data_IF_976851500490
#
_entry.id   IF_976851500490
#
_cell.length_a   1.000
_cell.length_b   1.000
_cell.length_c   1.000
_cell.angle_alpha   90.00
_cell.angle_beta   90.00
_cell.angle_gamma   90.00
#
_symmetry.space_group_name_H-M   'P 1'
#
loop_
_entity.id
_entity.type
_entity.pdbx_description
1 polymer ?
#
# COMPACT_ATOMS: atom_id res chain seq x y z
N UNK A 1 16.23 14.17 -21.30
CA UNK A 1 16.44 12.80 -21.71
C UNK A 1 14.44 13.22 -21.78
N UNK A 2 13.92 12.58 -22.84
CA UNK A 2 12.99 12.95 -23.39
C UNK A 2 12.15 11.91 -22.73
N UNK A 3 10.80 12.55 -22.16
CA UNK A 3 9.78 12.50 -21.36
C UNK A 3 8.82 10.85 -21.63
N UNK A 4 8.55 11.06 -22.51
CA UNK A 4 7.95 9.84 -23.77
C UNK A 4 8.72 8.29 -23.27
N UNK A 5 10.06 8.77 -23.27
CA UNK A 5 11.28 7.63 -22.93
C UNK A 5 11.62 6.72 -21.37
N UNK A 6 10.84 7.38 -20.87
CA UNK A 6 11.33 7.39 -18.96
C UNK A 6 10.50 6.23 -18.86
N UNK A 7 11.03 5.09 -18.61
CA UNK A 7 10.63 3.69 -17.89
C UNK A 7 10.59 3.81 -16.34
N UNK A 8 11.29 4.24 -15.76
CA UNK A 8 11.87 4.30 -14.44
C UNK A 8 12.06 6.00 -13.78
N UNK A 9 11.52 6.12 -12.84
CA UNK A 9 11.65 7.61 -11.84
C UNK A 9 11.91 7.60 -10.86
N UNK A 10 12.65 7.65 -9.95
CA UNK A 10 13.24 8.02 -8.37
C UNK A 10 13.23 9.62 -8.20
N UNK A 11 12.38 10.29 -7.18
CA UNK A 11 12.65 11.55 -6.77
C UNK A 11 12.85 11.82 -5.26
N UNK A 12 13.85 11.71 -5.06
CA UNK A 12 14.76 11.76 -3.21
C UNK A 12 14.22 12.64 -2.42
N UNK A 13 13.87 14.09 -3.26
CA UNK A 13 13.10 15.42 -3.03
C UNK A 13 12.13 15.24 -2.40
N UNK A 14 11.85 16.15 -1.86
CA UNK A 14 10.26 16.73 -1.87
C UNK A 14 9.50 16.81 -2.59
N UNK A 15 8.43 16.44 -3.41
CA UNK A 15 7.37 16.56 -4.60
C UNK A 15 5.89 17.07 -3.73
N UNK A 16 5.64 18.54 -4.60
CA UNK A 16 3.99 18.35 -4.48
C UNK A 16 2.96 17.51 -5.20
N UNK A 17 1.99 17.21 -4.86
CA UNK A 17 1.15 16.39 -4.91
C UNK A 17 0.94 16.54 -6.88
N UNK A 18 0.97 17.42 -7.11
CA UNK A 18 0.86 17.73 -8.30
C UNK A 18 1.72 16.91 -9.60
N UNK A 19 3.16 17.38 -8.84
CA UNK A 19 4.26 16.65 -9.51
C UNK A 19 4.02 15.52 -9.87
N UNK A 20 3.59 14.55 -8.79
CA UNK A 20 3.46 13.03 -8.88
C UNK A 20 2.66 12.69 -10.15
N UNK A 21 1.03 13.79 -9.73
CA UNK A 21 0.35 13.20 -11.36
C UNK A 21 0.43 14.05 -12.22
N UNK A 22 1.27 14.81 -12.50
CA UNK A 22 1.75 15.83 -13.63
C UNK A 22 2.85 14.21 -14.24
N UNK A 23 3.35 14.07 -13.48
CA UNK A 23 4.49 12.74 -13.62
C UNK A 23 3.88 11.84 -14.87
N UNK A 24 3.03 11.04 -14.01
CA UNK A 24 2.10 9.54 -14.44
C UNK A 24 1.33 10.24 -15.63
N UNK A 25 0.37 11.52 -15.87
CA UNK A 25 -0.18 12.18 -17.23
C UNK A 25 0.82 11.94 -18.26
N UNK A 26 2.36 12.69 -17.91
CA UNK A 26 3.29 12.79 -19.17
C UNK A 26 4.56 11.74 -20.13
N UNK A 27 4.37 10.60 -18.57
CA UNK A 27 5.04 9.32 -18.95
C UNK A 27 4.71 8.14 -19.54
N UNK A 28 4.04 8.10 -20.37
CA UNK A 28 2.93 7.02 -20.80
C UNK A 28 3.82 5.54 -20.79
N UNK A 29 5.24 5.39 -20.99
CA UNK A 29 5.71 4.22 -21.10
C UNK A 29 6.48 4.02 -19.36
N UNK A 30 6.13 4.45 -18.11
CA UNK A 30 6.43 4.88 -16.47
C UNK A 30 6.19 3.42 -16.44
N UNK A 31 7.02 2.77 -16.05
CA UNK A 31 6.85 1.20 -15.10
C UNK A 31 7.33 1.02 -13.47
N UNK A 32 7.76 2.21 -13.33
CA UNK A 32 8.21 2.59 -11.76
C UNK A 32 8.20 3.78 -11.54
N UNK A 33 7.63 3.97 -10.29
CA UNK A 33 7.85 5.44 -9.57
C UNK A 33 7.74 5.31 -8.31
N UNK A 34 9.33 5.89 -7.69
CA UNK A 34 9.08 6.02 -6.62
C UNK A 34 9.57 7.77 -5.79
N UNK A 35 8.29 8.06 -5.23
CA UNK A 35 8.50 9.31 -4.31
C UNK A 35 8.55 9.23 -3.14
N UNK A 36 9.78 9.96 -2.26
CA UNK A 36 10.49 9.34 -1.01
C UNK A 36 9.47 10.63 0.20
N UNK A 37 9.19 11.78 -0.48
CA UNK A 37 8.20 12.25 -0.13
C UNK A 37 7.44 13.32 -0.87
N UNK A 38 5.57 13.19 -0.23
CA UNK A 38 5.29 14.13 -1.09
C UNK A 38 4.13 14.76 -0.12
N UNK A 39 4.08 16.35 -0.87
CA UNK A 39 3.16 17.14 0.19
C UNK A 39 2.41 17.69 -0.19
N UNK A 40 1.66 18.56 -0.14
CA UNK A 40 -0.03 19.07 -0.51
C UNK A 40 0.92 20.51 -1.59
N UNK A 41 1.53 21.01 -0.89
CA UNK A 41 2.64 21.90 -1.63
C UNK A 41 2.04 23.66 -1.86
N UNK A 42 2.09 24.50 -1.68
CA UNK A 42 1.29 25.92 -1.70
C UNK A 42 0.74 25.77 -3.25
N UNK A 43 -0.68 25.60 -2.66
CA UNK A 43 -1.86 25.24 -4.06
C UNK A 43 -2.42 26.99 -3.77
N UNK A 44 -1.84 27.48 -5.01
CA UNK A 44 -2.86 28.52 -5.60
C UNK A 44 -3.64 28.42 -6.44
N UNK A 45 -4.73 26.91 -5.49
CA UNK A 45 -6.41 27.28 -5.88
C UNK A 45 -6.72 26.19 -7.41
N UNK A 46 -5.18 26.35 -8.21
CA UNK A 46 -5.02 26.05 -9.48
C UNK A 46 -5.51 24.29 -9.95
N UNK A 47 -5.74 23.45 -8.68
CA UNK A 47 -5.39 22.15 -8.68
C UNK A 47 -6.82 21.74 -9.40
N UNK A 48 -7.77 22.13 -10.38
CA UNK A 48 -8.39 21.51 -11.18
C UNK A 48 -9.07 20.54 -12.07
N UNK A 49 -7.87 19.51 -11.11
CA UNK A 49 -7.07 18.20 -11.93
C UNK A 49 -8.98 17.20 -11.06
N UNK A 50 -9.38 17.45 -11.39
CA UNK A 50 -10.59 16.60 -10.90
C UNK A 50 -11.10 14.88 -12.05
N UNK A 51 -9.93 15.33 -12.85
CA UNK A 51 -9.94 14.24 -13.61
C UNK A 51 -9.09 12.68 -12.93
N UNK A 52 -9.91 11.12 -12.89
CA UNK A 52 -9.02 10.35 -12.36
C UNK A 52 -8.19 9.91 -13.84
N UNK A 53 -6.88 9.47 -13.55
CA UNK A 53 -5.39 9.91 -14.21
C UNK A 53 -5.51 8.05 -14.87
N UNK A 54 -6.19 7.48 -15.66
CA UNK A 54 -5.64 5.80 -15.48
C UNK A 54 -4.29 5.61 -16.59
N UNK A 55 -3.10 4.97 -16.06
CA UNK A 55 -2.17 4.92 -16.47
C UNK A 55 -1.78 3.08 -16.72
N UNK A 56 -1.53 2.70 -17.79
CA UNK A 56 -1.75 1.39 -18.18
C UNK A 56 -0.28 0.38 -17.72
N UNK A 57 0.61 1.33 -17.97
CA UNK A 57 1.97 0.98 -17.81
C UNK A 57 2.40 0.97 -16.48
N UNK A 58 2.33 1.39 -15.56
CA UNK A 58 2.99 1.70 -13.72
C UNK A 58 2.44 0.24 -13.26
N UNK A 59 3.66 -0.37 -13.21
CA UNK A 59 3.84 -1.80 -12.24
C UNK A 59 4.12 -1.70 -11.26
N UNK A 60 4.67 -0.17 -10.81
CA UNK A 60 5.23 -0.45 -9.48
C UNK A 60 5.72 1.18 -8.84
N UNK A 61 4.55 1.54 -8.08
CA UNK A 61 4.14 2.67 -6.90
C UNK A 61 5.07 2.71 -5.71
N UNK A 62 6.06 3.57 -5.51
CA UNK A 62 6.29 3.66 -3.57
C UNK A 62 6.26 5.15 -3.60
N UNK A 63 5.47 5.40 -2.62
CA UNK A 63 4.96 6.94 -1.94
C UNK A 63 5.48 6.64 -0.64
N UNK A 64 6.57 7.52 -0.27
CA UNK A 64 6.98 7.75 0.66
C UNK A 64 6.68 8.85 1.66
N UNK A 65 6.62 8.90 2.76
CA UNK A 65 6.78 9.75 3.90
C UNK A 65 4.98 11.08 3.86
N UNK A 66 3.74 10.31 3.94
CA UNK A 66 2.87 10.87 2.82
C UNK A 66 1.79 11.51 4.42
N UNK A 67 1.28 12.72 4.42
CA UNK A 67 -0.12 12.75 5.21
C UNK A 67 -0.79 12.11 4.41
N UNK A 68 -1.31 12.28 3.02
CA UNK A 68 -1.79 12.65 2.25
C UNK A 68 -1.93 11.39 0.98
N UNK A 69 -1.29 10.37 1.18
CA UNK A 69 -1.32 8.96 0.08
C UNK A 69 -2.61 8.98 -0.68
N UNK A 70 -3.77 9.20 -0.28
CA UNK A 70 -5.20 9.42 -0.79
C UNK A 70 -5.39 10.31 -1.60
N UNK A 71 -4.21 11.46 -1.35
CA UNK A 71 -4.38 12.46 -2.84
C UNK A 71 -4.02 12.34 -4.20
N UNK A 72 -2.89 11.23 -4.26
CA UNK A 72 -2.27 10.59 -5.18
C UNK A 72 -3.02 9.48 -5.23
N UNK A 73 -3.93 8.55 -4.65
CA UNK A 73 -4.01 7.37 -4.95
C UNK A 73 -5.78 7.48 -5.78
N UNK A 74 -6.71 8.96 -5.01
CA UNK A 74 -8.13 8.84 -5.42
C UNK A 74 -7.89 9.14 -6.86
N UNK A 75 -6.87 9.84 -7.31
CA UNK A 75 -6.84 10.49 -8.99
C UNK A 75 -5.64 9.65 -9.68
N UNK A 76 -5.76 8.37 -9.33
CA UNK A 76 -5.40 7.32 -10.35
C UNK A 76 -5.95 5.85 -9.87
N UNK A 77 -5.93 5.36 -11.44
CA UNK A 77 -6.27 4.12 -12.33
C UNK A 77 -4.94 3.01 -12.47
N UNK A 78 -4.75 2.23 -12.08
CA UNK A 78 -2.84 1.54 -12.66
C UNK A 78 -3.43 0.55 -12.78
N UNK A 79 -4.06 -0.42 -13.55
CA UNK A 79 -4.55 -1.53 -13.94
C UNK A 79 -3.28 -2.37 -14.31
N UNK A 80 -2.09 -1.96 -14.54
CA UNK A 80 -0.85 -3.07 -14.74
C UNK A 80 -0.22 -3.08 -13.28
N UNK A 81 -0.25 -2.22 -11.90
CA UNK A 81 0.20 -2.52 -10.76
C UNK A 81 0.37 -4.00 -10.33
N UNK A 82 1.66 -3.84 -10.06
CA UNK A 82 1.87 -5.41 -9.23
C UNK A 82 3.00 -4.92 -7.65
N UNK A 83 3.14 -3.77 -7.94
CA UNK A 83 4.42 -3.45 -6.65
C UNK A 83 3.53 -1.89 -6.44
N UNK A 84 3.47 -2.50 -5.01
CA UNK A 84 2.82 -0.78 -4.12
C UNK A 84 3.47 -1.07 -2.67
N UNK A 85 4.09 0.32 -3.03
CA UNK A 85 4.80 -0.05 -1.09
C UNK A 85 4.15 2.03 -0.64
N UNK A 86 3.83 1.87 0.38
CA UNK A 86 3.43 3.29 1.10
C UNK A 86 3.96 3.22 2.45
N UNK A 87 4.51 4.52 2.35
CA UNK A 87 5.13 4.72 4.08
C UNK A 87 4.34 6.46 4.05
N UNK A 88 3.94 5.83 5.59
CA UNK A 88 3.13 7.11 6.12
C UNK A 88 4.43 8.24 6.80
N UNK A 89 3.20 9.24 7.21
CA UNK A 89 4.77 9.92 8.10
C UNK A 89 3.51 9.78 9.40
N UNK A 90 4.89 9.99 11.14
CA UNK A 90 4.20 10.28 11.98
C UNK A 90 3.52 11.61 11.92
N UNK A 91 2.24 11.68 11.57
CA UNK A 91 1.99 12.94 12.02
C UNK A 91 2.18 13.88 12.98
N UNK A 92 2.84 15.06 13.06
CA UNK A 92 2.74 16.09 14.18
C UNK A 92 1.00 16.10 14.45
N UNK A 93 1.02 16.66 15.51
CA UNK A 93 -0.82 16.41 15.96
C UNK A 93 -1.88 17.28 15.14
N UNK A 94 -1.39 18.20 14.05
CA UNK A 94 -1.87 18.81 13.67
C UNK A 94 -2.56 18.45 12.39
N UNK A 95 -1.96 17.89 12.01
CA UNK A 95 -2.44 17.13 10.21
C UNK A 95 -2.97 15.87 10.72
N UNK A 96 -4.39 15.27 10.87
CA UNK A 96 -5.58 14.30 10.82
C UNK A 96 -5.37 13.10 9.32
N UNK A 97 -4.17 13.38 8.72
CA UNK A 97 -4.14 13.04 7.38
C UNK A 97 -3.46 11.52 7.31
N UNK A 98 -4.13 10.95 7.90
CA UNK A 98 -4.05 9.13 7.66
C UNK A 98 -4.81 8.70 6.48
N UNK A 99 -3.74 7.22 6.10
CA UNK A 99 -4.42 6.58 4.99
C UNK A 99 -5.42 6.05 5.87
N UNK A 100 -6.66 5.83 5.12
CA UNK A 100 -7.52 5.33 4.91
C UNK A 100 -7.23 3.86 4.22
N UNK A 101 -7.88 2.67 5.55
CA UNK A 101 -8.13 1.42 4.45
C UNK A 101 -9.10 1.51 3.56
N UNK A 102 -10.49 1.89 3.92
CA UNK A 102 -11.29 2.07 2.56
C UNK A 102 -11.04 2.94 1.90
N UNK A 103 -9.93 3.99 1.64
CA UNK A 103 -9.77 4.56 0.04
C UNK A 103 -8.20 3.74 -0.63
N UNK A 104 -8.33 2.92 0.10
CA UNK A 104 -6.57 1.91 -0.34
C UNK A 104 -7.59 1.02 -1.26
N UNK A 105 -8.58 0.25 -0.51
CA UNK A 105 -9.75 -0.60 -1.25
C UNK A 105 -10.56 0.17 -2.31
N UNK A 106 -11.16 1.15 -2.39
CA UNK A 106 -11.66 1.91 -3.50
C UNK A 106 -10.32 2.06 -5.01
N UNK A 107 -9.09 2.22 -4.39
CA UNK A 107 -7.80 2.55 -5.29
C UNK A 107 -7.87 1.25 -6.41
N UNK A 108 -7.76 0.29 -4.94
CA UNK A 108 -7.52 -1.33 -5.78
C UNK A 108 -8.80 -1.58 -6.90
N UNK A 109 -10.16 -1.30 -5.92
CA UNK A 109 -11.55 -1.56 -6.70
C UNK A 109 -11.22 -0.91 -8.22
N UNK A 110 -10.46 0.44 -8.15
CA UNK A 110 -10.97 1.59 -9.65
C UNK A 110 -9.87 0.47 -10.09
N UNK A 111 -8.82 0.21 -10.13
CA UNK A 111 -7.43 0.25 -10.71
C UNK A 111 -7.89 -1.03 -11.30
N UNK A 112 -8.59 -2.17 -10.26
CA UNK A 112 -8.54 -3.75 -10.60
C UNK A 112 -7.19 -4.49 -11.24
N UNK A 113 -5.97 -3.97 -10.43
CA UNK A 113 -5.36 -4.60 -10.35
C UNK A 113 -4.61 -5.76 -9.33
N UNK A 114 -3.17 -6.79 -9.97
CA UNK A 114 -3.02 -7.94 -9.28
C UNK A 114 -2.12 -7.61 -8.67
N UNK A 115 -1.59 -7.26 -7.80
CA UNK A 115 -0.51 -7.39 -6.49
C UNK A 115 0.45 -8.43 -6.30
N UNK A 116 1.96 -8.19 -6.62
CA UNK A 116 2.58 -9.13 -6.29
C UNK A 116 2.86 -9.04 -5.22
N UNK A 117 3.21 -7.32 -4.52
CA UNK A 117 3.80 -7.31 -3.24
C UNK A 117 3.16 -5.67 -3.12
N UNK A 118 3.12 -5.65 -1.76
CA UNK A 118 2.21 -4.79 -1.15
C UNK A 118 2.78 -4.49 0.15
N UNK A 119 4.05 -3.51 0.55
CA UNK A 119 4.02 -2.70 1.71
C UNK A 119 3.68 -1.82 2.16
N UNK A 120 3.35 -2.25 3.50
CA UNK A 120 2.65 -1.11 4.49
C UNK A 120 3.69 -0.81 5.87
N UNK A 121 4.45 1.08 5.43
CA UNK A 121 5.37 1.28 6.38
C UNK A 121 4.55 2.43 7.21
N UNK A 122 4.89 2.05 8.72
CA UNK A 122 4.00 3.00 9.75
C UNK A 122 2.97 3.11 9.43
N UNK A 123 1.93 2.27 9.20
CA UNK A 123 0.51 2.50 9.07
C UNK A 123 -0.34 2.26 10.01
N UNK A 124 -1.38 3.37 10.31
CA UNK A 124 -2.25 3.17 11.71
C UNK A 124 -2.94 2.18 11.54
N UNK A 125 -3.31 1.25 10.51
CA UNK A 125 -4.71 0.66 10.44
C UNK A 125 -4.36 -0.63 11.72
N UNK A 126 -5.73 -0.57 12.05
CA UNK A 126 -6.06 -1.59 12.40
C UNK A 126 -5.84 -2.73 12.38
N UNK A 127 -6.34 -4.12 13.28
CA UNK A 127 -6.36 -5.36 13.15
C UNK A 127 -7.43 -5.77 11.67
N UNK A 128 -8.86 -4.89 11.78
CA UNK A 128 -9.67 -5.57 11.30
C UNK A 128 -9.23 -4.49 9.59
N UNK A 129 -9.04 -3.26 9.68
CA UNK A 129 -8.69 -2.60 8.53
C UNK A 129 -7.95 -3.75 7.93
N UNK A 130 -6.70 -4.36 8.64
CA UNK A 130 -5.28 -4.40 7.73
C UNK A 130 -6.00 -5.64 6.87
N UNK A 131 -7.11 -6.55 7.50
CA UNK A 131 -7.88 -7.47 7.10
C UNK A 131 -9.02 -7.68 5.57
N UNK A 132 -9.72 -6.34 6.29
CA UNK A 132 -9.97 -5.55 4.95
C UNK A 132 -9.33 -6.01 3.48
N UNK A 133 -8.51 -5.23 3.75
CA UNK A 133 -7.62 -4.56 2.65
C UNK A 133 -6.83 -5.71 2.20
N UNK A 134 -6.47 -6.77 2.82
CA UNK A 134 -6.21 -7.82 2.50
C UNK A 134 -6.73 -8.65 1.91
N UNK A 135 -8.02 -8.19 1.89
CA UNK A 135 -9.19 -9.19 1.72
C UNK A 135 -9.72 -9.09 0.14
N UNK A 136 -9.50 -7.87 -0.42
CA UNK A 136 -9.42 -7.08 -1.39
C UNK A 136 -9.39 -8.33 -2.93
N UNK A 137 -9.69 -8.40 -3.79
CA UNK A 137 -9.38 -9.14 -5.01
C UNK A 137 -7.87 -8.96 -5.50
N UNK A 138 -6.96 -7.74 -5.71
CA UNK A 138 -6.09 -7.65 -5.92
C UNK A 138 -4.81 -8.32 -4.87
N UNK A 139 -5.26 -8.49 -3.85
CA UNK A 139 -4.29 -9.41 -2.70
C UNK A 139 -4.35 -10.77 -3.05
N UNK A 140 -5.07 -11.19 -4.16
CA UNK A 140 -5.05 -12.67 -4.21
C UNK A 140 -3.60 -13.40 -4.95
N UNK A 141 -3.39 -12.76 -5.63
CA UNK A 141 -1.70 -12.61 -6.42
C UNK A 141 -0.52 -12.15 -6.04
N UNK A 142 -0.76 -12.41 -4.48
CA UNK A 142 0.35 -11.32 -3.30
C UNK A 142 1.14 -12.27 -2.89
N UNK A 143 2.55 -12.04 -3.72
CA UNK A 143 3.54 -12.99 -3.27
C UNK A 143 4.27 -12.33 -2.20
N UNK A 144 4.34 -11.51 -1.66
CA UNK A 144 5.37 -10.69 -0.90
C UNK A 144 4.68 -9.63 -0.10
N UNK A 145 4.13 -9.58 1.22
CA UNK A 145 4.05 -8.90 2.39
C UNK A 145 4.72 -8.27 3.29
N UNK A 146 4.94 -7.01 3.43
CA UNK A 146 5.91 -6.19 4.19
C UNK A 146 4.72 -5.30 5.04
N UNK A 147 4.54 -5.51 6.61
CA UNK A 147 3.93 -4.32 6.81
C UNK A 147 4.93 -4.36 8.22
N UNK A 148 5.02 -3.13 8.13
CA UNK A 148 6.15 -2.44 9.67
C UNK A 148 5.19 -1.44 9.99
N UNK A 149 4.87 -1.61 11.82
CA UNK A 149 4.33 -0.36 12.15
C UNK A 149 5.40 0.13 13.46
N UNK A 150 4.72 0.67 14.83
CA UNK A 150 5.79 1.48 15.54
C UNK A 150 5.68 1.16 16.95
N UNK A 151 6.82 0.89 17.64
CA UNK A 151 6.82 -0.08 18.22
C UNK A 151 5.97 0.80 19.57
N UNK A 152 5.52 1.98 19.36
CA UNK A 152 4.79 3.01 20.14
C UNK A 152 3.09 2.73 20.31
N UNK A 153 2.98 1.89 18.93
CA UNK A 153 1.46 1.97 18.49
C UNK A 153 0.68 0.65 18.59
N UNK A 154 -0.70 0.89 18.71
CA UNK A 154 -1.31 -1.04 18.82
C UNK A 154 -0.63 -1.94 17.94
N UNK A 155 -0.29 -3.46 17.68
CA UNK A 155 -0.29 -4.18 16.90
C UNK A 155 -1.26 -4.09 15.79
N UNK A 156 -0.58 -3.80 14.48
CA UNK A 156 -1.76 -3.51 13.16
C UNK A 156 -2.06 -5.58 13.36
N UNK A 157 -1.06 -6.17 13.01
CA UNK A 157 -1.17 -7.67 13.23
C UNK A 157 -1.86 -8.24 14.41
N UNK A 158 -3.04 -8.99 14.33
CA UNK A 158 -3.27 -9.59 15.33
C UNK A 158 -3.67 -11.49 15.12
N UNK A 159 -4.39 -12.32 15.92
CA UNK A 159 -4.51 -13.85 15.67
C UNK A 159 -5.42 -13.73 14.88
N UNK A 160 -6.49 -13.05 14.00
CA UNK A 160 -7.32 -13.35 13.26
C UNK A 160 -6.59 -13.36 12.05
N UNK A 161 -6.14 -12.15 12.11
CA UNK A 161 -5.38 -11.87 10.84
C UNK A 161 -4.12 -12.86 10.01
N UNK A 162 -3.61 -13.46 11.46
CA UNK A 162 -2.29 -14.69 11.13
C UNK A 162 -3.01 -15.56 11.12
N UNK A 163 -4.53 -16.19 11.41
CA UNK A 163 -5.19 -17.06 11.33
C UNK A 163 -5.56 -17.43 9.44
N UNK A 164 -6.13 -16.42 8.91
CA UNK A 164 -6.76 -16.14 7.41
C UNK A 164 -5.32 -16.13 6.82
N UNK A 165 -4.28 -15.23 7.23
CA UNK A 165 -2.90 -15.77 6.51
C UNK A 165 -2.09 -16.97 6.29
N UNK A 166 -3.04 -18.25 7.17
CA UNK A 166 -2.01 -19.11 7.55
C UNK A 166 -3.10 -20.47 7.41
N UNK A 167 -4.48 -20.94 7.14
CA UNK A 167 -5.78 -21.69 7.47
C UNK A 167 -6.91 -21.15 6.56
N UNK A 168 -7.57 -21.94 6.14
CA UNK A 168 -9.22 -22.08 5.82
C UNK A 168 -9.52 -23.10 6.97
N UNK A 169 -9.44 -23.00 7.94
CA UNK A 169 -10.22 -23.33 9.22
C UNK A 169 -11.78 -23.89 8.68
N UNK A 170 -12.36 -23.70 7.65
CA UNK A 170 -13.17 -24.23 7.03
C UNK A 170 -13.30 -24.64 5.73
N UNK A 171 -13.44 -25.76 5.03
CA UNK A 171 -13.27 -26.35 4.16
C UNK A 171 -13.38 -25.92 2.74
N UNK A 172 -14.43 -24.42 2.32
CA UNK A 172 -14.65 -23.91 1.88
C UNK A 172 -14.11 -22.38 1.34
N UNK A 173 -13.64 -21.80 2.58
CA UNK A 173 -12.95 -20.19 2.43
C UNK A 173 -11.44 -20.44 1.88
N UNK A 174 -11.20 -19.49 0.67
CA UNK A 174 -9.79 -19.42 0.13
C UNK A 174 -9.06 -18.64 1.62
N UNK A 175 -8.03 -19.07 1.35
CA UNK A 175 -6.83 -18.34 2.83
C UNK A 175 -6.29 -17.32 2.12
N UNK A 176 -6.44 -15.70 3.27
CA UNK A 176 -5.70 -14.85 2.39
C UNK A 176 -4.14 -14.68 1.99
N UNK A 177 -4.29 -14.02 0.79
CA UNK A 177 -2.98 -14.10 -0.05
C UNK A 177 -2.78 -15.39 -0.04
N UNK A 178 -3.48 -16.12 -0.82
CA UNK A 178 -3.02 -17.83 -1.00
C UNK A 178 -1.64 -17.74 -1.70
N UNK A 179 -0.89 -16.94 -2.90
CA UNK A 179 0.49 -16.98 -2.61
C UNK A 179 1.34 -16.61 -2.73
N UNK A 180 1.26 -15.99 -1.27
CA UNK A 180 2.24 -15.43 -0.07
C UNK A 180 3.46 -16.85 0.08
N UNK A 181 4.29 -15.94 -0.24
CA UNK A 181 5.59 -16.87 0.06
C UNK A 181 6.86 -15.78 0.82
N UNK A 182 6.58 -14.33 0.87
CA UNK A 182 7.48 -13.97 1.79
C UNK A 182 6.64 -12.94 2.82
N UNK A 183 6.90 -13.33 4.09
CA UNK A 183 5.92 -12.96 4.62
C UNK A 183 6.86 -11.87 5.81
N UNK A 184 7.39 -10.24 6.08
CA UNK A 184 8.31 -9.52 6.79
C UNK A 184 6.67 -8.73 8.10
N UNK A 185 7.46 -8.85 9.05
CA UNK A 185 6.52 -8.28 9.88
C UNK A 185 7.37 -7.56 10.84
N UNK A 186 7.45 -6.29 11.39
CA UNK A 186 8.15 -5.38 11.73
C UNK A 186 7.19 -4.41 13.16
N UNK A 187 7.73 -4.58 14.18
CA UNK A 187 6.94 -3.67 15.00
C UNK A 187 5.35 -3.59 15.29
N UNK A 188 4.73 -4.63 14.60
CA UNK A 188 3.60 -4.70 14.23
C UNK A 188 2.61 -5.56 14.39
N UNK A 189 3.21 -6.76 15.51
CA UNK A 189 3.39 -7.46 16.05
C UNK A 189 3.72 -8.19 17.28
N UNK A 190 3.08 -8.33 18.48
CA UNK A 190 3.83 -7.90 19.93
C UNK A 190 3.29 -9.89 20.65
N UNK A 191 4.67 -10.16 20.37
CA UNK A 191 4.55 -11.75 21.08
C UNK A 191 4.10 -12.17 22.38
N UNK A 192 4.69 -11.19 23.08
CA UNK A 192 4.23 -11.49 24.93
C UNK A 192 3.29 -11.42 25.02
N UNK A 193 2.47 -12.19 24.65
CA UNK A 193 0.56 -12.57 25.55
C UNK A 193 0.10 -13.44 24.98
N UNK A 194 0.10 -14.18 23.53
CA UNK A 194 -0.81 -14.87 23.06
C UNK A 194 -0.75 -15.82 22.21
N UNK A 195 0.32 -16.50 21.21
CA UNK A 195 0.36 -17.36 20.45
C UNK A 195 1.56 -17.77 19.83
N UNK A 196 2.11 -18.33 20.50
CA UNK A 196 3.54 -18.88 20.53
C UNK A 196 3.39 -20.01 19.19
N UNK A 197 2.89 -20.88 19.38
CA UNK A 197 2.44 -22.28 17.82
C UNK A 197 2.25 -21.77 16.82
N UNK A 198 1.06 -20.02 16.38
CA UNK A 198 0.78 -19.67 15.54
C UNK A 198 1.72 -19.69 14.32
N UNK A 199 2.65 -18.75 14.29
CA UNK A 199 3.74 -18.22 13.39
C UNK A 199 4.28 -19.88 13.53
N UNK A 200 4.89 -20.49 13.99
CA UNK A 200 5.30 -22.07 14.07
C UNK A 200 4.32 -22.95 13.28
N UNK A 201 3.36 -22.18 13.44
CA UNK A 201 2.46 -23.58 12.41
C UNK A 201 2.37 -22.82 10.72
N UNK A 202 2.48 -21.35 10.95
CA UNK A 202 1.89 -20.64 9.14
C UNK A 202 3.54 -20.90 8.82
N UNK A 203 4.24 -21.40 9.35
CA UNK A 203 5.38 -21.66 8.81
C UNK A 203 5.19 -22.98 8.21
N UNK A 204 4.96 -23.82 8.76
CA UNK A 204 4.75 -25.38 7.98
C UNK A 204 3.45 -25.20 7.41
N UNK A 205 2.18 -24.16 6.81
CA UNK A 205 1.65 -24.99 6.23
C UNK A 205 1.31 -24.06 4.59
N UNK A 206 2.83 -23.59 4.48
CA UNK A 206 3.35 -22.87 3.07
C UNK A 206 4.47 -23.69 2.43
#
# INVERSE_FOLDING_TARGET
>A
IPWDQLVELTIEETQPISIAVEVIQRCPRLESLSLRRVDEGDDDGSLTFRSITQHDTLRSLHLGMLPYVNAVTDRLTLPALTHLSLWTHRSTPEVEANICCSQIVAFFTRSNCELQEFALYHSEFGPSELLECLSHRSCQTLTRLVIQGDESSPPSVDRELLIHLTYSDVDDEVPLCPKLGHLRLNDCYRSNKSFPDLLGRMIQSR
#
